data_IF_970198126769
#
_entry.id   IF_970198126769
#
_cell.length_a   1.000
_cell.length_b   1.000
_cell.length_c   1.000
_cell.angle_alpha   90.00
_cell.angle_beta   90.00
_cell.angle_gamma   90.00
#
_symmetry.space_group_name_H-M   'P 1'
#
loop_
_entity.id
_entity.type
_entity.pdbx_description
1 polymer ?
#
# COMPACT_ATOMS: atom_id res chain seq x y z
N UNK A 1 -20.98 -7.13 3.22
CA UNK A 1 -19.46 -7.78 3.29
C UNK A 1 -18.87 -7.59 2.03
N UNK A 2 -18.72 -6.83 0.84
CA UNK A 2 -18.11 -7.50 -0.73
C UNK A 2 -16.60 -7.06 -0.78
N UNK A 3 -15.87 -8.66 -0.02
CA UNK A 3 -14.44 -8.67 -0.44
C UNK A 3 -14.75 -9.77 -0.73
N UNK A 4 -13.86 -10.08 -1.98
CA UNK A 4 -13.29 -11.05 -2.96
C UNK A 4 -11.40 -11.68 -1.95
N UNK A 5 -11.28 -12.91 -2.01
CA UNK A 5 -10.48 -13.51 -0.91
C UNK A 5 -10.10 -14.48 -2.18
N UNK A 6 -8.78 -14.46 -2.26
CA UNK A 6 -8.12 -15.74 -2.80
C UNK A 6 -7.14 -16.69 -2.17
N UNK A 7 -6.89 -17.92 -1.85
CA UNK A 7 -5.95 -18.47 -0.70
C UNK A 7 -5.45 -19.71 -1.79
N UNK A 8 -4.44 -19.93 -2.00
CA UNK A 8 -3.80 -21.03 -2.12
C UNK A 8 -4.17 -22.40 -3.38
N UNK A 9 -3.40 -23.31 -3.86
CA UNK A 9 -2.83 -23.89 -4.51
C UNK A 9 -4.18 -24.57 -4.96
N UNK A 10 -4.48 -23.48 -6.10
CA UNK A 10 -5.12 -24.37 -7.95
C UNK A 10 -3.77 -24.96 -8.48
N UNK A 11 -3.46 -25.87 -7.86
CA UNK A 11 -2.62 -27.03 -8.83
C UNK A 11 -4.19 -27.42 -9.59
N UNK A 12 -3.83 -27.26 -10.89
CA UNK A 12 -4.56 -27.88 -12.07
C UNK A 12 -3.99 -26.89 -13.19
N UNK A 13 -4.45 -25.18 -13.22
CA UNK A 13 -4.69 -24.80 -13.83
C UNK A 13 -3.88 -23.55 -13.36
N UNK A 14 -2.23 -23.02 -13.80
CA UNK A 14 -1.99 -21.65 -13.57
C UNK A 14 -2.97 -20.46 -14.00
N UNK A 15 -3.72 -19.76 -13.35
CA UNK A 15 -4.41 -18.74 -13.53
C UNK A 15 -3.51 -17.76 -14.16
N UNK A 16 -3.03 -17.81 -15.20
CA UNK A 16 -2.36 -16.86 -16.28
C UNK A 16 -2.44 -15.26 -15.98
N UNK A 17 -3.51 -15.55 -16.02
CA UNK A 17 -4.53 -13.45 -16.22
C UNK A 17 -5.69 -13.66 -15.12
N UNK A 18 -5.99 -12.86 -13.89
CA UNK A 18 -6.73 -12.89 -13.39
C UNK A 18 -7.27 -11.42 -13.94
N UNK A 19 -8.68 -11.19 -14.23
CA UNK A 19 -9.42 -10.40 -14.61
C UNK A 19 -10.28 -9.84 -13.41
N UNK A 20 -10.45 -8.93 -13.08
CA UNK A 20 -11.42 -8.57 -11.82
C UNK A 20 -12.70 -7.33 -12.55
N UNK A 21 -13.81 -7.40 -12.90
CA UNK A 21 -14.55 -6.04 -13.12
C UNK A 21 -15.86 -6.23 -11.97
N UNK A 22 -16.04 -5.68 -11.12
CA UNK A 22 -17.56 -5.19 -10.25
C UNK A 22 -17.46 -4.21 -9.31
N UNK A 23 -19.11 -3.97 -9.78
CA UNK A 23 -19.90 -2.69 -9.16
C UNK A 23 -20.00 -2.54 -7.31
N UNK A 24 -19.47 -3.74 -6.69
CA UNK A 24 -19.99 -3.81 -5.21
C UNK A 24 -18.50 -3.99 -4.79
N UNK A 25 -17.30 -4.52 -5.04
CA UNK A 25 -16.27 -5.30 -4.30
C UNK A 25 -15.83 -3.95 -3.75
N UNK A 26 -14.95 -3.78 -2.79
CA UNK A 26 -14.65 -2.89 -2.14
C UNK A 26 -12.91 -3.51 -1.69
N UNK A 27 -12.94 -5.30 -1.42
CA UNK A 27 -11.71 -5.69 -1.29
C UNK A 27 -11.16 -6.63 -2.09
N UNK A 28 -9.87 -6.81 -2.36
CA UNK A 28 -9.25 -8.08 -2.96
C UNK A 28 -7.67 -8.04 -2.43
N UNK A 29 -8.09 -9.83 -1.80
CA UNK A 29 -6.76 -9.95 -1.38
C UNK A 29 -6.39 -11.53 -1.97
N UNK A 30 -5.16 -11.14 -2.49
CA UNK A 30 -4.67 -12.73 -3.00
C UNK A 30 -3.54 -13.26 -2.37
N UNK A 31 -3.54 -14.61 -1.96
CA UNK A 31 -2.07 -14.78 -0.98
C UNK A 31 -2.19 -16.60 -1.38
N UNK A 32 -0.61 -16.63 -1.47
CA UNK A 32 0.07 -17.72 -2.08
C UNK A 32 -0.80 -17.89 -3.47
N UNK A 33 -1.19 -16.90 -4.32
CA UNK A 33 -1.80 -17.76 -5.55
C UNK A 33 -0.55 -17.11 -6.97
N UNK A 34 -0.98 -18.50 -7.85
CA UNK A 34 -0.19 -18.58 -9.19
C UNK A 34 -0.75 -17.50 -10.08
N UNK A 35 -0.78 -16.79 -10.19
CA UNK A 35 -1.57 -14.99 -10.58
C UNK A 35 -0.57 -14.85 -11.39
N UNK A 36 -0.19 -14.45 -12.49
CA UNK A 36 0.68 -13.94 -13.55
C UNK A 36 0.43 -12.10 -13.87
N UNK A 37 -0.55 -12.22 -14.12
CA UNK A 37 -1.27 -10.79 -14.21
C UNK A 37 -2.46 -10.63 -13.59
N UNK A 38 -2.77 -9.39 -13.00
CA UNK A 38 -3.55 -8.94 -12.32
C UNK A 38 -4.09 -7.24 -13.28
N UNK A 39 -5.16 -7.66 -13.28
CA UNK A 39 -6.15 -6.88 -14.53
C UNK A 39 -7.39 -6.28 -13.60
N UNK A 40 -7.29 -5.21 -12.93
CA UNK A 40 -8.69 -4.25 -12.07
C UNK A 40 -9.26 -3.58 -12.85
N UNK A 41 -10.25 -3.65 -13.38
CA UNK A 41 -11.34 -2.92 -14.29
C UNK A 41 -12.61 -2.71 -14.12
N UNK A 42 -13.42 -1.29 -14.23
CA UNK A 42 -14.49 -0.71 -13.72
C UNK A 42 -15.03 -1.53 -12.44
N UNK A 43 -14.16 -1.10 -11.33
CA UNK A 43 -14.57 -1.48 -9.85
C UNK A 43 -14.49 0.03 -9.31
N UNK A 44 -15.40 0.67 -9.24
CA UNK A 44 -15.27 1.92 -8.86
C UNK A 44 -15.74 2.27 -7.36
N UNK A 45 -15.74 1.24 -6.06
CA UNK A 45 -16.08 0.76 -5.43
C UNK A 45 -14.69 -0.06 -4.62
N UNK A 46 -13.79 -0.10 -5.06
CA UNK A 46 -12.81 -0.85 -4.63
C UNK A 46 -12.10 -0.03 -4.15
N UNK A 47 -11.55 0.41 -2.81
CA UNK A 47 -10.59 1.27 -2.17
C UNK A 47 -9.41 0.11 -1.61
N UNK A 48 -9.49 -1.11 -1.82
CA UNK A 48 -7.89 -1.57 -0.92
C UNK A 48 -7.84 -2.93 -1.97
N UNK A 49 -6.80 -2.99 -1.96
CA UNK A 49 -5.80 -4.86 -2.70
C UNK A 49 -5.04 -5.01 -2.04
N UNK A 50 -4.76 -6.44 -1.68
CA UNK A 50 -3.13 -6.82 -1.14
C UNK A 50 -3.10 -8.24 -2.00
N UNK A 51 -1.98 -8.05 -2.12
CA UNK A 51 -1.57 -9.69 -2.78
C UNK A 51 -0.07 -10.10 -1.73
N UNK A 52 -0.15 -11.27 -1.42
CA UNK A 52 0.84 -11.12 -0.30
C UNK A 52 1.32 -12.95 -0.71
N UNK A 53 2.61 -13.00 -0.93
CA UNK A 53 3.41 -14.57 -1.32
C UNK A 53 2.94 -15.10 -2.81
N UNK A 54 2.20 -13.97 -3.56
CA UNK A 54 1.76 -14.17 -5.25
C UNK A 54 3.72 -14.11 -6.01
N UNK A 55 4.20 -15.25 -5.94
CA UNK A 55 5.28 -15.13 -6.62
C UNK A 55 5.80 -15.08 -8.02
N UNK A 56 4.58 -15.53 -9.14
CA UNK A 56 4.54 -15.69 -9.88
C UNK A 56 3.97 -14.16 -10.80
N UNK A 57 3.31 -13.30 -9.94
CA UNK A 57 2.62 -12.75 -10.02
C UNK A 57 4.01 -10.97 -10.94
N UNK A 58 3.73 -10.78 -11.92
CA UNK A 58 4.33 -9.83 -12.97
C UNK A 58 3.89 -8.32 -13.14
N UNK A 59 2.79 -8.52 -13.21
CA UNK A 59 2.07 -7.52 -14.09
C UNK A 59 0.54 -7.36 -13.13
N UNK A 60 0.50 -5.86 -13.05
CA UNK A 60 -0.75 -5.24 -12.43
C UNK A 60 -1.20 -4.05 -12.99
N UNK A 61 -2.06 -4.07 -13.45
CA UNK A 61 -3.11 -2.93 -14.31
C UNK A 61 -4.52 -2.83 -13.56
N UNK A 62 -4.36 -1.13 -13.31
CA UNK A 62 -5.92 -1.05 -12.91
C UNK A 62 -6.46 0.53 -14.01
N UNK A 63 -7.84 -0.05 -14.08
CA UNK A 63 -8.68 1.39 -14.70
C UNK A 63 -9.83 1.29 -13.71
N UNK A 64 -10.42 2.58 -13.95
CA UNK A 64 -11.57 3.18 -13.28
C UNK A 64 -11.51 2.72 -11.94
N UNK A 65 -11.07 2.75 -11.13
CA UNK A 65 -11.23 2.66 -9.89
C UNK A 65 -10.42 2.96 -8.91
N UNK A 66 -10.98 3.32 -7.62
CA UNK A 66 -10.48 3.88 -6.73
C UNK A 66 -10.11 3.49 -5.39
N UNK A 67 -8.59 3.25 -5.66
CA UNK A 67 -7.83 2.56 -4.78
C UNK A 67 -7.15 3.71 -3.81
N UNK A 68 -7.22 3.08 -2.61
CA UNK A 68 -6.78 3.97 -1.38
C UNK A 68 -5.55 3.13 -0.89
N UNK A 69 -5.63 1.66 -0.36
CA UNK A 69 -4.63 0.92 -0.41
C UNK A 69 -4.15 0.22 -1.18
N UNK A 70 -3.07 -0.46 -0.88
CA UNK A 70 -2.64 -1.35 -1.91
C UNK A 70 -1.16 -1.99 -0.96
N UNK A 71 -1.25 -2.91 -0.78
CA UNK A 71 -0.28 -3.84 -0.02
C UNK A 71 0.26 -4.95 -0.74
N UNK A 72 1.93 -4.87 -1.60
CA UNK A 72 2.26 -5.74 -2.35
C UNK A 72 3.58 -6.94 -1.21
N UNK A 73 3.46 -7.65 -1.10
CA UNK A 73 4.63 -8.26 -0.18
C UNK A 73 4.96 -9.68 -0.53
N UNK A 74 6.13 -9.94 -0.57
CA UNK A 74 7.02 -11.21 -1.33
C UNK A 74 6.45 -11.58 -2.64
N UNK A 75 6.34 -10.60 -3.38
CA UNK A 75 6.11 -11.18 -5.02
C UNK A 75 7.04 -10.17 -5.76
N UNK A 76 8.13 -11.10 -5.86
CA UNK A 76 9.40 -11.36 -6.45
C UNK A 76 9.70 -11.15 -8.02
N UNK A 77 8.58 -11.63 -9.32
CA UNK A 77 8.51 -11.33 -10.60
C UNK A 77 7.60 -9.73 -10.71
N UNK A 78 7.32 -9.27 -9.26
CA UNK A 78 6.38 -8.03 -9.74
C UNK A 78 7.28 -6.61 -9.54
N UNK A 79 7.71 -6.25 -10.79
CA UNK A 79 8.45 -4.59 -10.92
C UNK A 79 8.08 -3.53 -10.16
N UNK A 80 8.54 -3.09 -9.17
CA UNK A 80 8.34 -1.81 -7.76
C UNK A 80 8.22 -1.18 -9.11
N UNK A 81 9.32 -0.60 -10.02
CA UNK A 81 8.49 0.90 -10.81
C UNK A 81 7.51 0.86 -11.77
N UNK A 82 7.32 -0.33 -11.96
CA UNK A 82 5.89 -0.68 -13.15
C UNK A 82 4.71 -0.78 -12.12
N UNK A 83 4.64 -1.34 -10.99
CA UNK A 83 3.90 -1.25 -9.81
C UNK A 83 3.43 0.46 -10.03
N UNK A 84 4.11 1.47 -9.30
CA UNK A 84 3.99 2.60 -8.44
C UNK A 84 3.70 3.30 -9.96
N UNK A 85 4.07 3.36 -11.51
CA UNK A 85 3.08 3.78 -12.41
C UNK A 85 2.09 4.08 -12.37
N UNK A 86 1.66 2.31 -12.45
CA UNK A 86 0.40 1.92 -12.83
C UNK A 86 -0.69 2.76 -11.43
N UNK A 87 0.36 2.99 -10.08
CA UNK A 87 -0.96 3.39 -9.00
C UNK A 87 -0.44 4.52 -9.24
N UNK A 88 0.14 5.49 -9.79
CA UNK A 88 0.67 7.10 -10.02
C UNK A 88 -0.82 7.73 -10.66
N UNK A 89 -0.77 6.82 -11.82
CA UNK A 89 -1.69 6.84 -12.85
C UNK A 89 -3.33 6.88 -12.48
N UNK A 90 -3.70 6.39 -11.34
CA UNK A 90 -5.18 6.17 -10.65
C UNK A 90 -5.94 7.44 -10.47
N UNK A 91 -7.02 7.95 -10.62
CA UNK A 91 -7.47 8.77 -10.18
C UNK A 91 -7.81 8.31 -8.51
N UNK A 92 -8.01 9.44 -7.98
CA UNK A 92 -7.82 9.60 -6.01
C UNK A 92 -9.00 10.21 -6.04
N UNK A 93 -9.82 9.35 -4.79
CA UNK A 93 -10.44 9.62 -3.86
C UNK A 93 -10.21 10.63 -2.43
N UNK A 94 -9.25 9.97 -1.96
CA UNK A 94 -8.53 10.22 -0.67
C UNK A 94 -6.98 9.69 -0.68
N UNK A 95 -6.77 10.35 0.13
CA UNK A 95 -4.99 9.95 0.79
C UNK A 95 -4.82 8.20 0.22
N UNK A 96 -3.82 7.64 -0.17
CA UNK A 96 -3.69 6.74 -0.70
C UNK A 96 -2.02 6.29 0.35
N UNK A 97 -2.40 5.16 0.29
CA UNK A 97 -1.10 4.46 0.94
C UNK A 97 -0.53 3.07 0.57
N UNK A 98 0.33 2.68 -0.26
CA UNK A 98 0.94 2.11 -0.46
C UNK A 98 2.31 1.44 0.82
N UNK A 99 1.77 -0.01 0.66
CA UNK A 99 2.66 -0.86 1.49
C UNK A 99 3.40 -1.78 0.89
N UNK A 100 4.82 -1.67 0.29
CA UNK A 100 5.50 -2.87 -0.56
C UNK A 100 6.38 -3.38 0.40
N UNK A 101 6.37 -4.62 0.10
CA UNK A 101 7.70 -5.38 0.90
C UNK A 101 8.62 -5.88 -0.46
N UNK A 102 9.43 -5.39 -1.07
CA UNK A 102 9.81 -5.58 -2.10
C UNK A 102 11.27 -6.59 -1.65
N UNK A 103 11.40 -7.81 -2.65
CA UNK A 103 12.34 -8.66 -2.46
C UNK A 103 13.36 -8.72 -3.22
N UNK A 104 13.49 -7.67 -4.44
CA UNK A 104 14.68 -7.40 -4.56
C UNK A 104 15.64 -5.90 -4.28
N UNK A 105 16.28 -5.90 -4.42
CA UNK A 105 17.56 -4.90 -3.81
C UNK A 105 17.07 -3.48 -4.49
N UNK A 106 16.64 -1.94 -4.01
CA UNK A 106 16.05 -1.02 -4.86
C UNK A 106 17.00 -0.21 -4.25
N UNK A 107 17.08 1.09 -5.04
CA UNK A 107 17.72 2.68 -4.37
C UNK A 107 16.92 2.92 -3.78
N UNK A 108 16.90 3.74 -2.65
CA UNK A 108 15.86 4.32 -1.89
C UNK A 108 15.96 5.94 -2.42
N UNK A 109 16.94 6.38 -2.84
CA UNK A 109 17.01 7.50 -3.26
C UNK A 109 16.45 7.67 -4.72
N UNK A 110 16.67 6.93 -5.42
CA UNK A 110 15.76 6.48 -6.75
C UNK A 110 14.14 6.59 -6.90
N UNK A 111 13.67 5.71 -5.71
CA UNK A 111 12.57 5.83 -5.47
C UNK A 111 12.06 7.16 -4.80
N UNK A 112 12.77 7.89 -3.78
CA UNK A 112 12.48 8.99 -3.52
C UNK A 112 12.05 10.39 -4.70
N UNK A 113 13.38 10.44 -5.36
CA UNK A 113 12.67 11.04 -6.92
C UNK A 113 12.06 10.56 -7.31
N UNK A 114 11.41 9.31 -7.89
CA UNK A 114 10.47 9.06 -8.53
C UNK A 114 9.00 9.59 -7.73
N UNK A 115 8.95 9.17 -6.30
CA UNK A 115 7.72 10.10 -5.58
C UNK A 115 7.49 11.55 -5.23
N UNK A 116 9.00 12.09 -5.59
CA UNK A 116 8.69 13.56 -5.40
C UNK A 116 8.12 14.28 -7.05
N UNK A 117 9.12 13.22 -7.53
CA UNK A 117 8.75 14.08 -9.57
C UNK A 117 7.40 13.60 -10.19
N UNK A 118 6.48 12.87 -9.30
CA UNK A 118 4.86 12.76 -9.25
C UNK A 118 4.07 14.16 -9.24
N UNK A 119 3.41 15.22 -10.16
CA UNK A 119 2.62 16.01 -9.89
C UNK A 119 1.11 15.63 -8.79
N UNK A 120 1.24 14.61 -8.14
CA UNK A 120 0.29 14.16 -7.42
C UNK A 120 -0.46 15.33 -6.63
N UNK A 121 -1.30 15.55 -6.16
CA UNK A 121 -1.79 16.51 -5.63
C UNK A 121 -2.47 16.04 -4.39
N UNK A 122 -2.02 14.53 -3.54
CA UNK A 122 -2.60 13.92 -2.50
C UNK A 122 -1.70 12.89 -1.33
N UNK A 123 -1.48 12.67 -0.91
CA UNK A 123 -0.91 12.37 0.21
C UNK A 123 -0.13 10.63 -0.28
N UNK A 124 0.68 10.55 -0.40
CA UNK A 124 1.09 9.57 -0.99
C UNK A 124 2.39 8.81 0.02
N UNK A 125 2.12 7.54 1.03
CA UNK A 125 3.17 6.88 1.47
C UNK A 125 3.44 5.71 1.14
N UNK A 126 4.92 5.37 0.56
CA UNK A 126 5.58 4.07 0.12
C UNK A 126 5.98 3.37 1.64
N UNK A 127 5.91 2.43 2.18
CA UNK A 127 6.41 1.51 3.50
C UNK A 127 7.21 0.24 3.14
N UNK A 128 8.70 0.47 2.81
CA UNK A 128 9.30 -0.62 2.40
C UNK A 128 9.90 -1.10 3.30
N UNK A 129 10.19 -2.67 3.79
CA UNK A 129 10.86 -3.46 4.84
C UNK A 129 11.94 -4.57 3.88
N UNK A 130 12.99 -4.43 4.02
CA UNK A 130 13.80 -5.28 3.71
C UNK A 130 14.80 -5.82 4.52
N UNK A 131 14.05 -5.78 5.72
CA UNK A 131 14.94 -6.44 6.56
C UNK A 131 15.60 -5.51 7.06
N UNK A 132 15.02 -4.85 8.59
CA UNK A 132 15.85 -3.78 9.46
C UNK A 132 16.89 -2.22 8.81
N UNK A 133 16.61 -1.54 9.18
CA UNK A 133 15.35 -0.67 9.55
C UNK A 133 14.47 -0.46 8.27
N UNK A 134 12.95 -0.23 8.87
CA UNK A 134 12.02 -0.09 7.94
C UNK A 134 12.28 1.35 7.55
N UNK A 135 11.92 1.46 6.11
CA UNK A 135 12.25 2.97 5.40
C UNK A 135 10.72 3.34 4.75
N UNK A 136 11.09 4.37 4.94
CA UNK A 136 9.18 5.19 4.40
C UNK A 136 9.56 6.52 3.39
N UNK A 137 8.96 6.37 3.01
CA UNK A 137 9.32 7.50 1.37
C UNK A 137 7.66 8.26 1.41
N UNK A 138 7.90 9.39 1.86
CA UNK A 138 6.45 9.99 1.61
C UNK A 138 6.56 11.45 0.93
N UNK A 139 5.99 11.75 0.19
CA UNK A 139 5.43 12.91 -0.87
C UNK A 139 5.25 14.01 0.46
N UNK A 140 4.71 14.49 1.58
CA UNK A 140 5.31 14.96 2.45
C UNK A 140 6.23 15.13 3.70
N UNK A 141 7.11 16.27 3.68
CA UNK A 141 8.42 15.72 4.27
C UNK A 141 7.86 15.17 5.70
N UNK A 142 8.42 13.76 6.43
CA UNK A 142 8.58 13.17 6.98
C UNK A 142 9.51 13.30 7.97
N UNK A 143 9.92 13.71 8.95
CA UNK A 143 11.05 13.72 9.76
C UNK A 143 11.46 12.19 10.27
N UNK A 144 10.49 11.70 11.06
CA UNK A 144 10.62 10.98 12.02
C UNK A 144 9.29 10.31 12.30
N UNK A 145 9.05 8.94 12.53
CA UNK A 145 8.03 8.08 12.68
C UNK A 145 6.92 9.04 13.77
N UNK A 146 7.38 9.68 14.97
CA UNK A 146 6.24 10.78 15.21
C UNK A 146 5.58 11.61 14.63
N UNK A 147 6.02 12.23 13.66
CA UNK A 147 5.36 13.34 12.31
C UNK A 147 4.61 12.63 11.77
N UNK A 148 5.03 11.28 11.55
CA UNK A 148 3.74 10.30 10.85
C UNK A 148 2.52 10.62 11.52
N UNK A 149 2.68 9.64 12.98
CA UNK A 149 1.73 9.51 13.47
C UNK A 149 0.95 10.84 13.75
N UNK A 150 1.71 11.84 14.44
CA UNK A 150 1.23 13.35 14.55
C UNK A 150 0.20 13.72 12.97
N UNK A 151 0.79 13.76 12.11
CA UNK A 151 0.30 14.80 11.04
C UNK A 151 -1.17 13.33 10.68
N UNK A 152 -1.14 11.96 10.63
CA UNK A 152 -1.99 10.87 10.73
C UNK A 152 -2.96 11.72 11.71
N UNK A 153 -2.61 11.52 13.16
CA UNK A 153 -3.23 12.29 14.15
C UNK A 153 -4.27 13.42 14.08
N UNK A 154 -3.71 14.11 13.38
CA UNK A 154 -4.09 16.05 13.43
C UNK A 154 -5.34 15.54 12.11
N UNK A 155 -5.05 14.73 10.82
CA UNK A 155 -5.98 14.65 9.74
C UNK A 155 -7.44 13.60 10.34
N UNK A 156 -7.11 12.85 11.35
CA UNK A 156 -7.63 12.07 12.25
C UNK A 156 -8.83 12.85 12.61
N UNK A 157 -7.90 13.63 13.49
CA UNK A 157 -8.77 14.74 14.88
C UNK A 157 -9.60 15.72 14.24
N UNK A 158 -9.03 16.30 13.57
CA UNK A 158 -10.00 17.51 12.20
C UNK A 158 -10.87 17.48 11.29
N UNK A 159 -10.44 16.18 10.60
CA UNK A 159 -11.31 15.77 9.46
C UNK A 159 -12.62 14.74 10.20
N UNK A 160 -11.87 13.71 11.07
CA UNK A 160 -13.24 12.55 11.98
C UNK A 160 -13.68 13.33 13.43
N UNK A 161 -13.39 14.16 13.65
CA UNK A 161 -14.15 15.00 15.18
C UNK A 161 -13.72 13.88 16.12
N UNK A 162 -12.83 12.63 16.41
CA UNK A 162 -11.59 12.42 17.37
C UNK A 162 -11.59 13.53 18.35
N UNK A 163 -12.06 12.58 19.53
CA UNK A 163 -11.45 13.63 20.78
C UNK A 163 -9.64 13.16 20.84
N UNK A 164 -8.95 14.15 21.40
CA UNK A 164 -7.89 13.29 22.13
C UNK A 164 -7.53 12.76 22.90
N UNK A 165 -6.66 11.92 22.67
CA UNK A 165 -6.66 11.12 24.07
C UNK A 165 -6.15 11.38 25.30
N UNK A 166 -6.89 11.55 26.73
CA UNK A 166 -6.62 12.67 27.07
C UNK A 166 -5.39 12.16 27.97
N UNK A 167 -4.39 13.47 27.88
CA UNK A 167 -2.78 13.24 28.66
C UNK A 167 -2.30 12.94 29.62
N UNK A 168 -3.18 11.82 30.49
CA UNK A 168 -3.14 11.76 31.77
C UNK A 168 -1.74 10.43 32.48
N UNK A 169 -1.23 9.98 31.32
CA UNK A 169 0.03 8.99 31.31
C UNK A 169 1.41 9.71 31.57
N UNK A 170 1.38 10.77 32.91
CA UNK A 170 2.85 11.04 33.20
C UNK A 170 3.16 9.91 34.23
N UNK A 171 4.12 8.79 33.75
CA UNK A 171 4.68 7.73 34.09
C UNK A 171 5.04 6.72 33.55
N UNK A 172 5.75 6.51 32.90
CA UNK A 172 7.23 5.53 33.92
C UNK A 172 8.26 6.22 32.12
N UNK A 173 9.49 6.70 32.06
CA UNK A 173 10.69 6.51 32.02
C UNK A 173 11.59 7.26 32.08
N UNK A 174 11.97 7.01 33.44
CA UNK A 174 13.31 7.32 33.68
C UNK A 174 14.26 6.29 33.48
N UNK A 175 15.17 6.48 32.76
CA UNK A 175 16.19 5.84 32.54
C UNK A 175 17.49 6.31 33.39
N UNK A 176 17.54 5.70 34.59
CA UNK A 176 19.07 5.96 35.24
C UNK A 176 20.35 5.41 34.47
N UNK A 177 21.20 6.24 33.86
CA UNK A 177 22.49 5.57 33.37
C UNK A 177 23.40 5.59 34.61
N UNK A 178 23.36 4.11 35.18
CA UNK A 178 24.49 3.79 35.91
C UNK A 178 25.53 2.47 35.05
#
# INVERSE_FOLDING_TARGET
MNSLRLKGMFLIRKLVNLFLSSQVIKSVSLRKCGVIKLSVVDCPKLCSISCTSCKELSQVKFQNCLLNRANFSWCPALGMKGLLDELYNLPVNASRIISLRPTELFDPVQLEQQVFSSTLDYHFCVIHDQGNPVGIVTKVSIYSWVDTVTAINGELLDNFGFQPADLHIRKVLSFSLG
#
